data_IF_010870923432
#
_entry.id   IF_010870923432
#
_cell.length_a   1.000
_cell.length_b   1.000
_cell.length_c   1.000
_cell.angle_alpha   90.00
_cell.angle_beta   90.00
_cell.angle_gamma   90.00
#
_symmetry.space_group_name_H-M   'P 1'
#
loop_
_entity.id
_entity.type
_entity.pdbx_description
1 polymer ?
#
# COMPACT_ATOMS: atom_id res chain seq x y z
N UNK A 1 -11.38 -8.55 -13.48
CA UNK A 1 -10.63 -7.80 -13.41
C UNK A 1 -9.78 -8.15 -12.81
N UNK A 2 -8.33 -7.76 -12.81
CA UNK A 2 -6.95 -8.15 -11.99
C UNK A 2 -6.88 -6.77 -10.94
N UNK A 3 -7.30 -7.22 -9.56
CA UNK A 3 -6.93 -5.86 -8.51
C UNK A 3 -6.31 -6.68 -7.54
N UNK A 4 -5.48 -5.35 -7.03
CA UNK A 4 -4.30 -5.93 -6.25
C UNK A 4 -3.77 -4.62 -5.11
N UNK A 5 -3.86 -5.15 -3.80
CA UNK A 5 -4.03 -4.07 -2.86
C UNK A 5 -2.16 -4.11 -2.57
N UNK A 6 -1.77 -3.12 -2.63
CA UNK A 6 -0.91 -2.47 -1.61
C UNK A 6 -0.42 -1.86 -0.30
N UNK A 7 -0.03 -2.72 0.63
CA UNK A 7 -0.44 -2.45 2.21
C UNK A 7 0.44 -1.62 3.02
N UNK A 8 -0.04 -0.72 2.95
CA UNK A 8 1.24 0.45 3.63
C UNK A 8 0.77 0.83 5.07
N UNK A 9 1.46 0.26 5.50
CA UNK A 9 1.84 0.67 7.22
C UNK A 9 2.96 1.85 7.63
N UNK A 10 3.22 2.07 8.46
CA UNK A 10 3.62 3.36 8.95
C UNK A 10 5.66 3.07 8.78
N UNK A 11 6.08 3.58 7.75
CA UNK A 11 7.42 3.25 8.10
C UNK A 11 7.39 2.02 6.91
N UNK A 12 6.64 2.23 5.85
CA UNK A 12 6.75 1.11 4.45
C UNK A 12 8.05 1.92 3.31
N UNK A 13 9.00 0.94 2.58
CA UNK A 13 9.97 1.87 1.70
C UNK A 13 9.14 2.26 0.48
N UNK A 14 9.50 3.96 0.75
CA UNK A 14 8.46 4.33 -0.42
C UNK A 14 9.27 4.22 -1.77
N UNK A 15 10.19 3.85 -2.38
CA UNK A 15 10.86 3.82 -3.73
C UNK A 15 9.89 2.41 -4.21
N UNK A 16 10.03 0.68 -2.96
CA UNK A 16 9.49 0.01 -3.43
C UNK A 16 7.82 0.00 -3.66
N UNK A 17 6.77 1.05 -2.75
CA UNK A 17 6.14 1.12 -2.78
C UNK A 17 5.31 1.61 -3.96
N UNK A 18 5.73 2.64 -4.67
CA UNK A 18 5.38 3.37 -5.32
C UNK A 18 5.75 2.84 -6.88
N UNK A 19 6.94 2.30 -6.89
CA UNK A 19 7.04 1.55 -7.65
C UNK A 19 6.37 0.44 -8.67
N UNK A 20 6.18 -0.35 -7.36
CA UNK A 20 5.01 -1.51 -7.53
C UNK A 20 3.21 -0.82 -8.14
N UNK A 21 3.07 0.26 -7.53
CA UNK A 21 2.16 0.45 -7.94
C UNK A 21 2.52 1.33 -9.27
N UNK A 22 2.93 2.10 -9.31
CA UNK A 22 3.24 2.49 -11.00
C UNK A 22 3.35 1.17 -12.20
N UNK A 23 4.26 0.59 -11.95
CA UNK A 23 4.57 -0.42 -12.97
C UNK A 23 3.29 -1.60 -13.36
N UNK A 24 2.08 -1.63 -11.84
CA UNK A 24 1.07 -2.46 -12.46
C UNK A 24 -0.21 -1.80 -12.98
N UNK A 25 -0.17 -0.51 -12.72
CA UNK A 25 -0.94 0.61 -12.79
C UNK A 25 -0.77 0.75 -14.57
N UNK A 26 0.34 0.40 -14.75
CA UNK A 26 0.70 1.26 -16.15
C UNK A 26 0.06 -0.36 -16.86
N UNK A 27 0.70 -1.42 -16.83
CA UNK A 27 0.46 -3.12 -17.13
C UNK A 27 -1.45 -3.02 -16.97
N UNK A 28 -2.33 -2.42 -16.57
CA UNK A 28 -3.80 -2.10 -16.48
C UNK A 28 -4.32 -3.06 -15.31
N UNK A 29 -3.50 -3.38 -14.16
CA UNK A 29 -4.19 -3.74 -13.30
C UNK A 29 -4.62 -2.78 -11.88
N UNK A 30 -5.96 -2.78 -12.14
CA UNK A 30 -6.54 -2.23 -10.77
C UNK A 30 -5.29 -2.01 -9.19
N UNK A 31 -5.25 -1.01 -8.73
CA UNK A 31 -4.32 -1.21 -7.78
C UNK A 31 -4.97 -0.66 -6.69
N UNK A 32 -4.97 -1.02 -5.54
CA UNK A 32 -5.11 -0.04 -4.06
C UNK A 32 -4.64 -0.12 -3.16
N UNK A 33 -4.45 1.28 -2.43
CA UNK A 33 -3.68 1.48 -1.80
C UNK A 33 -4.43 1.30 -0.25
N UNK A 34 -3.82 -0.07 0.70
CA UNK A 34 -4.96 0.01 1.93
C UNK A 34 -3.81 0.32 2.74
N UNK A 35 -4.35 0.95 3.72
CA UNK A 35 -3.51 1.75 4.49
C UNK A 35 -3.85 1.04 6.08
N UNK A 36 -2.63 0.47 6.92
CA UNK A 36 -2.62 -0.13 8.49
C UNK A 36 -2.72 1.36 9.01
N UNK A 37 -3.18 1.72 10.40
CA UNK A 37 -3.08 2.79 11.05
C UNK A 37 -2.68 4.19 10.16
N UNK A 38 -3.36 4.36 9.53
CA UNK A 38 -3.11 6.12 8.49
C UNK A 38 -3.52 7.28 9.90
N UNK A 39 -3.29 8.13 9.26
CA UNK A 39 -3.76 9.53 10.08
C UNK A 39 -4.69 10.05 9.52
N UNK A 40 -5.37 10.94 10.33
CA UNK A 40 -6.77 11.81 10.02
C UNK A 40 -7.51 11.67 8.60
N UNK A 41 -6.11 11.85 7.77
CA UNK A 41 -6.30 12.41 6.19
C UNK A 41 -6.06 11.09 5.28
N UNK A 42 -5.75 10.20 6.35
CA UNK A 42 -5.86 8.67 5.38
C UNK A 42 -4.42 8.26 4.80
N UNK A 43 -3.49 9.09 5.18
CA UNK A 43 -2.26 9.15 5.26
C UNK A 43 -1.12 8.41 5.92
N UNK A 44 -0.79 7.60 4.96
CA UNK A 44 0.79 6.69 5.69
C UNK A 44 2.02 7.30 5.63
N UNK A 45 3.04 7.37 6.39
CA UNK A 45 4.08 8.23 6.28
C UNK A 45 5.16 6.46 5.82
N UNK A 46 6.28 6.84 5.02
CA UNK A 46 6.93 6.23 4.87
C UNK A 46 8.13 6.13 5.70
N UNK A 47 9.19 5.41 5.42
CA UNK A 47 10.52 5.42 6.05
C UNK A 47 11.53 6.99 5.96
N UNK A 48 11.07 7.30 4.98
CA UNK A 48 12.14 8.52 4.30
C UNK A 48 11.23 10.05 4.64
N UNK A 49 9.96 9.65 5.27
CA UNK A 49 8.94 10.89 5.23
C UNK A 49 7.95 11.17 4.41
N UNK A 50 8.15 10.61 3.30
CA UNK A 50 6.73 10.52 2.31
C UNK A 50 5.68 10.04 2.84
N UNK A 51 4.03 11.11 2.78
CA UNK A 51 3.25 10.46 3.28
C UNK A 51 2.23 10.15 1.88
N UNK A 52 1.86 9.01 1.98
CA UNK A 52 1.32 8.27 0.52
C UNK A 52 -0.52 8.78 1.41
N UNK A 53 -1.34 9.24 0.58
CA UNK A 53 -2.92 8.87 0.80
C UNK A 53 -3.30 7.62 0.53
N UNK A 54 -4.13 7.00 1.13
CA UNK A 54 -4.73 5.49 0.91
C UNK A 54 -6.15 5.85 0.36
N UNK A 55 -5.83 4.45 -0.16
CA UNK A 55 -7.78 4.40 -0.69
C UNK A 55 -8.25 3.51 -0.05
N UNK A 56 -8.32 2.91 0.82
CA UNK A 56 -9.04 2.24 1.87
C UNK A 56 -8.21 2.01 2.95
N UNK A 57 -8.70 1.53 4.05
CA UNK A 57 -8.13 0.70 5.31
C UNK A 57 -8.22 -0.74 5.06
N UNK A 58 -6.58 -1.45 5.12
CA UNK A 58 -6.98 -2.54 5.92
C UNK A 58 -7.53 -3.52 5.67
N UNK A 59 -8.58 -3.29 6.94
CA UNK A 59 -9.97 -4.09 7.46
C UNK A 59 -10.94 -4.26 6.74
N UNK A 60 -10.97 -3.06 5.38
CA UNK A 60 -12.13 -2.85 4.76
C UNK A 60 -11.77 -3.88 3.24
N UNK A 61 -10.31 -4.16 2.96
CA UNK A 61 -10.14 -5.15 1.78
C UNK A 61 -11.51 -6.26 1.70
N UNK A 62 -12.00 -6.64 0.27
CA UNK A 62 -12.55 -7.98 0.59
C UNK A 62 -11.15 -9.03 -0.16
N UNK A 63 -11.03 -9.89 0.86
CA UNK A 63 -9.45 -10.57 -0.10
C UNK A 63 -9.92 -11.34 -0.99
N UNK A 64 -11.39 -11.57 -1.19
CA UNK A 64 -11.77 -12.81 -2.07
C UNK A 64 -11.60 -12.02 -3.47
N UNK A 65 -11.80 -10.54 -3.12
CA UNK A 65 -11.40 -10.07 -5.19
C UNK A 65 -9.90 -9.53 -5.34
N UNK A 66 -9.18 -10.25 -4.06
CA UNK A 66 -7.86 -9.32 -4.81
C UNK A 66 -7.21 -11.03 -5.34
N UNK A 67 -6.63 -10.20 -6.22
CA UNK A 67 -5.48 -11.28 -6.93
C UNK A 67 -4.36 -11.58 -6.11
N UNK A 68 -3.86 -10.31 -5.61
CA UNK A 68 -2.20 -11.01 -4.55
C UNK A 68 -2.58 -9.17 -4.06
N UNK A 69 -1.48 -9.15 -2.60
CA UNK A 69 -1.83 -8.37 -1.62
C UNK A 69 0.05 -8.26 -1.57
N UNK A 70 0.54 -6.84 -1.91
CA UNK A 70 1.86 -6.26 -1.99
C UNK A 70 2.23 -5.92 -0.50
N UNK A 71 3.44 -6.26 0.24
CA UNK A 71 3.76 -5.42 1.59
C UNK A 71 4.92 -4.90 1.02
N UNK A 72 5.29 -3.32 0.77
CA UNK A 72 6.48 -2.84 0.40
C UNK A 72 7.32 -2.91 1.98
N UNK A 73 8.54 -3.42 1.88
CA UNK A 73 9.50 -3.65 2.82
C UNK A 73 9.66 -2.57 3.57
N UNK A 74 10.11 -2.34 4.64
CA UNK A 74 10.29 -0.92 5.37
C UNK A 74 10.70 -1.26 6.70
N UNK A 75 10.99 -0.43 7.43
CA UNK A 75 11.44 -0.34 8.92
C UNK A 75 11.06 0.57 9.15
N UNK A 76 9.69 0.61 10.44
CA UNK A 76 9.96 -0.59 11.10
C UNK A 76 8.62 -1.38 10.91
N UNK A 77 7.85 -1.37 9.78
CA UNK A 77 7.34 -1.95 9.26
C UNK A 77 7.34 -3.43 8.93
N UNK A 78 8.32 -3.60 8.56
CA UNK A 78 8.53 -4.74 7.84
C UNK A 78 9.04 -6.39 9.06
N UNK A 79 10.26 -5.14 9.80
CA UNK A 79 10.79 -5.83 10.51
C UNK A 79 10.18 -6.59 11.66
N UNK A 80 9.54 -5.70 12.08
CA UNK A 80 9.09 -5.95 13.42
C UNK A 80 7.87 -7.48 13.84
#
# INVERSE_FOLDING_TARGET
MTKVAVLLAPGFEEIEAVSVVDILRRAGVEVLLAGVDPDDQGGVQGAHGLTLLTDCLLEDLNVDDLAMAVYPGGMPGASN
#
